data_IF_705308614873
#
_entry.id   IF_705308614873
#
_cell.length_a   1.000
_cell.length_b   1.000
_cell.length_c   1.000
_cell.angle_alpha   90.00
_cell.angle_beta   90.00
_cell.angle_gamma   90.00
#
_symmetry.space_group_name_H-M   'P 1'
#
loop_
_entity.id
_entity.type
_entity.pdbx_description
1 polymer ?
#
# COMPACT_ATOMS: atom_id res chain seq x y z
N UNK A 1 -37.17 28.64 23.71
CA UNK A 1 -36.00 28.68 22.87
C UNK A 1 -35.74 29.07 21.53
N UNK A 2 -35.11 29.64 21.36
CA UNK A 2 -35.34 30.17 19.60
C UNK A 2 -34.85 29.28 19.01
N UNK A 3 -35.16 28.84 17.14
CA UNK A 3 -34.63 28.14 16.56
C UNK A 3 -33.54 28.05 16.35
N UNK A 4 -32.61 28.99 16.33
CA UNK A 4 -31.28 29.26 15.76
C UNK A 4 -30.21 28.13 16.77
N UNK A 5 -30.86 28.25 18.57
CA UNK A 5 -30.77 27.49 19.43
C UNK A 5 -30.45 26.19 19.47
N UNK A 6 -31.91 25.59 18.50
CA UNK A 6 -32.61 24.44 18.36
C UNK A 6 -31.53 23.77 17.37
N UNK A 7 -31.09 24.47 15.91
CA UNK A 7 -30.29 24.33 15.15
C UNK A 7 -28.99 23.45 15.79
N UNK A 8 -27.96 24.73 16.74
CA UNK A 8 -27.08 24.85 17.44
C UNK A 8 -27.17 23.30 18.42
N UNK A 9 -28.07 22.80 18.77
CA UNK A 9 -28.41 21.60 19.85
C UNK A 9 -28.42 19.93 18.44
N UNK A 10 -29.24 20.57 17.58
CA UNK A 10 -29.23 19.42 16.44
C UNK A 10 -27.85 19.27 15.87
N UNK A 11 -26.90 20.12 15.30
CA UNK A 11 -25.87 19.97 15.13
C UNK A 11 -24.79 19.18 16.13
N UNK A 12 -24.72 19.74 17.69
CA UNK A 12 -24.13 19.09 18.38
C UNK A 12 -24.37 17.80 18.48
N UNK A 13 -25.76 17.13 18.47
CA UNK A 13 -26.65 15.69 19.00
C UNK A 13 -26.01 15.33 18.04
N UNK A 14 -25.94 15.18 16.28
CA UNK A 14 -25.72 14.84 15.01
C UNK A 14 -24.20 14.60 15.13
N UNK A 15 -23.28 15.51 15.51
CA UNK A 15 -21.48 15.58 15.93
C UNK A 15 -21.27 14.14 16.69
N UNK A 16 -22.20 13.86 17.79
CA UNK A 16 -21.36 13.77 18.93
C UNK A 16 -22.02 11.72 18.26
N UNK A 17 -23.17 11.97 18.14
CA UNK A 17 -23.97 10.40 17.06
C UNK A 17 -22.51 10.12 15.98
N UNK A 18 -22.02 10.83 15.61
CA UNK A 18 -21.09 10.41 14.58
C UNK A 18 -19.82 10.20 14.78
N UNK A 19 -19.34 10.56 16.09
CA UNK A 19 -17.85 10.67 16.73
C UNK A 19 -18.29 9.28 17.60
N UNK A 20 -19.33 8.96 18.07
CA UNK A 20 -19.45 7.74 18.66
C UNK A 20 -19.33 6.63 17.75
N UNK A 21 -19.97 6.64 16.66
CA UNK A 21 -20.34 5.88 16.02
C UNK A 21 -18.83 5.41 14.98
N UNK A 22 -18.21 6.74 14.54
CA UNK A 22 -16.59 6.66 13.94
C UNK A 22 -15.86 5.52 15.32
N UNK A 23 -16.13 6.12 16.32
CA UNK A 23 -15.47 5.24 17.44
C UNK A 23 -15.30 3.43 17.52
N UNK A 24 -16.63 3.28 17.58
CA UNK A 24 -17.12 1.57 17.49
C UNK A 24 -16.62 1.17 16.17
N UNK A 25 -16.97 1.66 14.96
CA UNK A 25 -16.39 1.24 13.67
C UNK A 25 -15.16 0.76 13.62
N UNK A 26 -14.29 1.90 14.42
CA UNK A 26 -13.09 1.43 14.80
C UNK A 26 -12.70 0.36 15.69
N UNK A 27 -13.24 0.59 16.68
CA UNK A 27 -12.93 -0.78 17.43
C UNK A 27 -13.59 -2.11 17.35
N UNK A 28 -14.40 -1.96 16.19
CA UNK A 28 -14.64 -3.54 15.20
C UNK A 28 -13.47 -3.97 14.17
N UNK A 29 -13.35 -2.51 13.62
CA UNK A 29 -12.02 -2.83 12.76
C UNK A 29 -10.81 -3.58 13.56
N UNK A 30 -10.09 -3.02 14.62
CA UNK A 30 -9.04 -3.68 15.56
C UNK A 30 -9.29 -4.71 15.58
N UNK A 31 -10.78 -5.23 16.41
CA UNK A 31 -10.65 -6.29 16.75
C UNK A 31 -10.72 -7.58 15.29
N UNK A 32 -11.18 -7.20 14.37
CA UNK A 32 -11.44 -7.96 12.93
C UNK A 32 -9.71 -7.75 12.44
N UNK A 33 -8.99 -7.17 12.45
CA UNK A 33 -7.38 -7.34 12.17
C UNK A 33 -6.61 -8.39 13.33
N UNK A 34 -7.11 -7.67 14.33
CA UNK A 34 -6.77 -8.73 15.64
C UNK A 34 -6.39 -10.08 15.42
N UNK A 35 -7.48 -10.87 14.81
CA UNK A 35 -8.56 -12.18 14.85
C UNK A 35 -8.05 -12.50 13.69
N UNK A 36 -8.03 -11.97 12.66
CA UNK A 36 -7.47 -11.88 11.18
C UNK A 36 -6.33 -12.35 11.54
N UNK A 37 -5.17 -12.12 12.09
CA UNK A 37 -4.00 -12.19 12.33
C UNK A 37 -3.59 -13.55 13.12
N UNK A 38 -4.27 -13.80 14.47
CA UNK A 38 -4.68 -14.82 15.15
C UNK A 38 -4.86 -16.05 14.47
N UNK A 39 -5.94 -16.04 13.33
CA UNK A 39 -6.11 -17.09 12.50
C UNK A 39 -5.04 -17.45 11.37
N UNK A 40 -4.78 -16.54 11.02
CA UNK A 40 -3.39 -16.52 9.89
C UNK A 40 -2.51 -17.43 10.53
N UNK A 41 -2.00 -17.29 11.36
CA UNK A 41 -0.76 -18.07 12.80
C UNK A 41 -1.47 -19.04 12.89
N UNK A 42 -2.56 -19.57 13.55
CA UNK A 42 -3.08 -20.87 13.79
C UNK A 42 -3.27 -22.04 12.58
N UNK A 43 -3.65 -21.29 11.38
CA UNK A 43 -3.37 -21.73 9.97
C UNK A 43 -2.53 -22.45 9.40
N UNK A 44 -1.13 -21.46 9.81
CA UNK A 44 0.02 -21.63 8.87
C UNK A 44 0.35 -23.04 10.44
N UNK A 45 0.12 -23.14 11.10
CA UNK A 45 0.46 -23.59 12.90
C UNK A 45 -0.05 -25.24 12.35
N UNK A 46 -1.24 -25.63 12.35
CA UNK A 46 -2.38 -26.57 11.99
C UNK A 46 -1.59 -27.00 10.62
N UNK A 47 -1.43 -26.23 9.54
CA UNK A 47 -0.51 -26.83 8.16
C UNK A 47 0.97 -27.37 8.59
N UNK A 48 1.34 -26.83 9.07
CA UNK A 48 2.90 -27.41 9.55
C UNK A 48 2.88 -28.60 10.35
N UNK A 49 1.57 -28.86 11.39
CA UNK A 49 1.79 -30.06 12.49
C UNK A 49 1.07 -30.89 11.12
N UNK A 50 -0.16 -30.70 10.62
CA UNK A 50 -0.20 -31.71 9.53
C UNK A 50 0.10 -32.47 8.95
N UNK A 51 1.32 -31.77 8.15
CA UNK A 51 3.20 -31.95 7.48
C UNK A 51 3.68 -32.63 8.15
N UNK A 52 3.83 -32.06 9.27
CA UNK A 52 4.70 -32.85 10.31
C UNK A 52 4.27 -34.39 10.42
N UNK A 53 2.98 -34.51 10.57
CA UNK A 53 2.16 -35.73 11.01
C UNK A 53 2.50 -36.40 9.86
N UNK A 54 2.40 -36.41 8.66
CA UNK A 54 2.24 -36.23 7.45
C UNK A 54 3.41 -37.51 7.27
N UNK A 55 4.52 -36.54 7.57
CA UNK A 55 5.97 -36.88 7.11
C UNK A 55 6.19 -37.96 8.03
N UNK A 56 5.58 -37.86 9.44
CA UNK A 56 5.79 -38.89 10.52
C UNK A 56 5.49 -40.49 10.27
N UNK A 57 3.94 -39.79 9.65
CA UNK A 57 3.64 -41.41 9.10
C UNK A 57 4.58 -41.84 7.61
N UNK A 58 4.59 -41.27 6.82
CA UNK A 58 5.67 -41.98 5.82
C UNK A 58 6.55 -42.34 6.17
N UNK A 59 7.55 -41.51 7.10
CA UNK A 59 8.21 -42.10 7.67
C UNK A 59 8.61 -43.63 8.13
N UNK A 60 7.15 -43.55 9.23
CA UNK A 60 7.22 -45.08 9.45
C UNK A 60 6.85 -46.07 9.05
N UNK A 61 6.00 -46.08 7.65
CA UNK A 61 5.84 -47.04 6.82
C UNK A 61 6.90 -47.86 5.70
N UNK A 62 8.10 -46.41 5.58
CA UNK A 62 9.42 -46.30 4.75
C UNK A 62 10.24 -47.38 5.96
N UNK A 63 10.21 -47.36 7.16
CA UNK A 63 10.64 -48.30 8.32
C UNK A 63 9.94 -49.25 8.35
N UNK A 64 8.93 -49.79 7.90
CA UNK A 64 8.37 -51.17 8.15
C UNK A 64 7.63 -51.47 9.12
N UNK A 65 7.78 -50.41 10.40
CA UNK A 65 6.82 -50.47 11.54
C UNK A 65 5.22 -50.83 11.54
N UNK A 66 4.68 -50.06 10.16
CA UNK A 66 2.90 -49.49 10.29
C UNK A 66 2.93 -50.01 8.51
N UNK A 67 2.00 -51.07 8.40
CA UNK A 67 1.70 -51.43 7.56
C UNK A 67 0.22 -51.27 6.53
N UNK A 68 -0.54 -50.11 7.74
CA UNK A 68 -1.53 -49.38 7.20
C UNK A 68 -1.47 -48.41 6.46
N UNK A 69 -2.19 -47.94 5.61
CA UNK A 69 -1.87 -46.57 4.78
C UNK A 69 -3.12 -45.81 5.16
N UNK A 70 -3.48 -45.65 6.66
CA UNK A 70 -4.35 -45.04 7.34
C UNK A 70 -3.93 -43.45 7.28
N UNK A 71 -2.79 -42.56 6.40
CA UNK A 71 -2.26 -41.44 5.97
C UNK A 71 -3.25 -41.00 4.91
N UNK A 72 -3.40 -42.12 3.90
CA UNK A 72 -4.05 -41.41 2.80
C UNK A 72 -5.31 -41.96 2.70
N UNK A 73 -5.93 -42.31 3.31
CA UNK A 73 -7.54 -42.21 4.18
C UNK A 73 -8.20 -41.12 4.64
N UNK A 74 -7.62 -40.34 5.40
CA UNK A 74 -8.02 -39.48 5.95
C UNK A 74 -8.02 -37.92 5.41
N UNK A 75 -8.79 -37.75 4.58
CA UNK A 75 -9.40 -36.69 4.11
C UNK A 75 -10.61 -36.95 2.54
N UNK A 76 -10.52 -38.07 1.76
CA UNK A 76 -11.27 -38.74 0.70
C UNK A 76 -13.08 -38.70 1.19
N UNK A 77 -13.34 -37.96 1.74
CA UNK A 77 -15.31 -37.83 2.37
C UNK A 77 -15.42 -36.38 2.47
N UNK A 78 -15.50 -35.37 1.34
CA UNK A 78 -16.04 -34.50 0.86
C UNK A 78 -15.37 -33.77 -0.09
N UNK A 79 -15.10 -34.09 -0.89
CA UNK A 79 -14.78 -33.06 -2.26
C UNK A 79 -15.81 -33.66 -3.88
N UNK A 80 -16.39 -33.43 -2.89
CA UNK A 80 -18.11 -33.70 -4.01
C UNK A 80 -18.76 -31.69 -3.99
N UNK A 81 -19.23 -31.81 -5.17
CA UNK A 81 -19.24 -30.38 -5.61
C UNK A 81 -18.76 -28.90 -4.89
N UNK A 82 -17.79 -28.37 -5.54
CA UNK A 82 -18.27 -27.04 -6.31
C UNK A 82 -16.90 -26.28 -7.30
N UNK A 83 -16.90 -26.68 -8.44
CA UNK A 83 -16.28 -26.58 -9.64
C UNK A 83 -16.69 -25.33 -10.31
N UNK A 84 -16.10 -24.05 -9.14
CA UNK A 84 -16.78 -22.88 -9.92
C UNK A 84 -15.87 -21.71 -9.06
N UNK A 85 -14.72 -21.50 -9.26
CA UNK A 85 -13.74 -20.60 -8.42
C UNK A 85 -12.55 -20.97 -9.04
N UNK A 86 -12.77 -19.61 -10.39
CA UNK A 86 -11.76 -19.00 -10.50
C UNK A 86 -12.25 -17.81 -11.60
N UNK A 87 -11.86 -16.48 -11.89
CA UNK A 87 -10.35 -15.74 -11.16
C UNK A 87 -11.14 -14.69 -10.34
N UNK A 88 -10.87 -14.38 -8.61
CA UNK A 88 -10.70 -13.26 -8.07
C UNK A 88 -8.95 -12.35 -8.84
N UNK A 89 -9.37 -11.71 -9.76
CA UNK A 89 -8.14 -10.65 -10.14
C UNK A 89 -7.77 -10.30 -8.67
N UNK A 90 -6.69 -11.01 -8.26
CA UNK A 90 -5.85 -10.02 -7.57
C UNK A 90 -5.27 -8.79 -7.70
N UNK A 91 -5.91 -7.95 -7.47
CA UNK A 91 -5.94 -6.83 -8.28
C UNK A 91 -4.24 -6.18 -7.37
N UNK A 92 -3.34 -6.37 -7.88
CA UNK A 92 -1.66 -6.11 -7.27
C UNK A 92 -1.69 -4.31 -7.16
N UNK A 93 -1.01 -4.27 -6.48
CA UNK A 93 -0.65 -2.28 -6.03
C UNK A 93 -0.92 -1.72 -7.32
N UNK A 94 -1.97 -0.51 -7.14
CA UNK A 94 -2.07 0.26 -8.31
C UNK A 94 -0.85 0.74 -8.87
N UNK A 95 -1.23 1.25 -9.83
CA UNK A 95 0.13 1.93 -10.64
C UNK A 95 0.43 3.27 -9.74
N UNK A 96 -0.02 3.92 -9.47
CA UNK A 96 0.10 5.14 -8.47
C UNK A 96 0.67 4.28 -7.35
N UNK A 97 0.56 3.46 -6.79
CA UNK A 97 1.26 2.76 -5.44
C UNK A 97 2.06 2.20 -5.88
N UNK A 98 2.75 1.73 -6.84
CA UNK A 98 3.76 1.33 -7.31
C UNK A 98 4.87 2.53 -7.97
N UNK A 99 4.39 3.37 -8.46
CA UNK A 99 5.39 4.84 -8.53
C UNK A 99 5.57 5.30 -6.71
N UNK A 100 4.55 5.21 -5.92
CA UNK A 100 5.17 5.76 -5.14
C UNK A 100 6.21 4.89 -4.21
N UNK A 101 5.88 3.73 -4.18
CA UNK A 101 6.86 2.65 -3.95
C UNK A 101 8.55 2.45 -4.47
N UNK A 102 8.41 2.83 -5.79
CA UNK A 102 9.70 2.91 -6.30
C UNK A 102 10.48 4.55 -5.92
N UNK A 103 9.41 5.55 -6.00
CA UNK A 103 10.15 6.67 -5.30
C UNK A 103 10.37 6.97 -4.44
N UNK A 104 9.29 6.60 -3.47
CA UNK A 104 9.65 6.54 -1.26
C UNK A 104 9.80 5.36 -0.65
N UNK A 105 9.76 4.28 -1.76
CA UNK A 105 10.11 2.97 -0.17
C UNK A 105 8.45 2.40 -0.10
N UNK A 106 8.43 0.76 0.20
CA UNK A 106 7.08 0.35 0.53
C UNK A 106 6.40 0.90 1.80
N UNK A 107 5.52 2.02 2.24
CA UNK A 107 4.84 2.34 2.95
C UNK A 107 5.60 3.89 3.89
N UNK A 108 6.51 4.01 2.81
CA UNK A 108 6.12 5.65 2.74
C UNK A 108 7.54 6.15 2.96
N UNK A 109 8.77 6.83 3.81
CA UNK A 109 9.94 7.69 3.97
C UNK A 109 11.48 6.72 3.76
N UNK A 110 11.58 6.73 2.98
CA UNK A 110 12.95 5.85 2.26
C UNK A 110 13.64 5.28 3.61
N UNK A 111 13.64 3.93 3.53
CA UNK A 111 14.43 3.49 4.00
C UNK A 111 16.16 3.17 3.88
N UNK A 112 16.33 4.74 4.00
CA UNK A 112 18.21 5.11 4.10
C UNK A 112 18.72 4.98 2.73
N UNK A 113 17.64 4.52 1.60
CA UNK A 113 17.99 4.45 0.28
C UNK A 113 18.13 5.75 -0.28
N UNK A 114 17.89 7.11 0.35
CA UNK A 114 18.59 8.50 -0.11
C UNK A 114 19.95 8.69 0.80
N UNK A 115 20.50 8.28 1.16
CA UNK A 115 21.84 8.38 2.14
C UNK A 115 22.95 8.51 1.54
N UNK A 116 23.69 8.92 0.95
CA UNK A 116 25.20 9.05 0.48
C UNK A 116 25.82 7.69 0.87
N UNK A 117 25.95 6.83 0.04
CA UNK A 117 26.96 5.52 0.27
C UNK A 117 28.46 6.02 -0.24
N UNK A 118 29.11 4.87 -0.19
CA UNK A 118 31.26 5.43 -0.33
C UNK A 118 30.72 5.38 -1.55
N UNK A 119 29.68 4.38 -2.60
CA UNK A 119 29.46 4.42 -3.72
C UNK A 119 29.21 4.99 -4.51
N UNK A 120 27.70 5.71 -4.26
CA UNK A 120 27.36 6.79 -4.85
C UNK A 120 27.58 8.16 -4.61
N UNK A 121 28.99 8.23 -4.01
CA UNK A 121 29.36 9.73 -3.60
C UNK A 121 30.04 10.60 -5.15
N UNK A 122 30.69 9.49 -5.91
CA UNK A 122 30.78 10.07 -7.50
C UNK A 122 30.30 9.69 -8.82
N UNK A 123 29.05 8.93 -8.67
CA UNK A 123 28.08 8.41 -9.40
C UNK A 123 27.43 9.41 -9.79
N UNK A 124 27.54 10.32 -11.22
CA UNK A 124 26.83 11.11 -11.77
C UNK A 124 25.79 10.44 -12.95
N UNK A 125 26.20 9.34 -13.27
CA UNK A 125 25.55 9.08 -14.20
C UNK A 125 23.92 9.26 -14.48
N UNK A 126 23.77 9.38 -13.52
CA UNK A 126 22.00 10.04 -13.23
C UNK A 126 22.27 11.25 -13.97
N UNK A 127 23.16 11.79 -13.84
CA UNK A 127 22.61 13.10 -13.89
C UNK A 127 22.73 13.54 -15.47
N UNK A 128 21.50 14.02 -15.61
CA UNK A 128 21.22 14.53 -17.23
C UNK A 128 21.56 16.07 -17.28
N UNK A 129 22.94 16.67 -17.58
CA UNK A 129 23.09 17.90 -17.97
C UNK A 129 22.61 18.36 -19.17
N UNK A 130 22.11 17.82 -20.23
CA UNK A 130 21.27 18.48 -20.75
C UNK A 130 19.89 19.28 -20.79
N UNK A 131 19.21 18.02 -19.55
CA UNK A 131 18.04 18.79 -19.08
C UNK A 131 18.20 19.50 -18.17
N UNK A 132 19.08 19.31 -17.08
CA UNK A 132 19.45 20.25 -16.04
C UNK A 132 20.17 22.04 -16.31
N UNK A 133 21.06 22.01 -17.45
CA UNK A 133 21.15 22.93 -18.15
C UNK A 133 21.16 23.10 -19.28
N UNK A 134 20.04 22.44 -19.85
CA UNK A 134 20.23 22.79 -21.75
C UNK A 134 19.71 24.42 -21.68
N UNK A 135 20.99 25.06 -22.11
CA UNK A 135 20.62 25.58 -23.56
C UNK A 135 20.64 24.88 -24.27
N UNK A 136 19.49 24.87 -24.96
CA UNK A 136 19.06 23.80 -26.29
C UNK A 136 19.97 24.70 -27.50
N UNK A 137 20.73 23.88 -28.20
CA UNK A 137 21.56 24.09 -29.24
C UNK A 137 19.75 24.73 -30.77
N UNK A 138 20.70 25.73 -31.08
CA UNK A 138 19.97 26.31 -31.92
C UNK A 138 18.60 25.08 -32.91
N UNK A 139 17.64 25.30 -33.05
CA UNK A 139 17.13 24.55 -34.03
C UNK A 139 15.39 23.74 -33.98
N UNK A 140 14.56 24.90 -34.11
CA UNK A 140 12.96 24.42 -34.86
C UNK A 140 11.85 24.97 -33.67
N UNK A 141 11.37 25.32 -34.20
CA UNK A 141 9.68 25.52 -34.26
C UNK A 141 8.43 25.75 -33.52
N UNK A 142 8.40 26.84 -32.38
CA UNK A 142 7.03 27.29 -32.78
C UNK A 142 6.20 26.07 -32.15
N UNK A 143 5.97 26.10 -30.47
CA UNK A 143 4.71 26.27 -29.51
C UNK A 143 4.04 27.01 -28.79
N UNK A 144 3.21 27.42 -29.64
CA UNK A 144 2.21 28.89 -29.08
C UNK A 144 1.81 28.00 -27.60
N UNK A 145 1.85 27.97 -26.47
CA UNK A 145 1.62 27.83 -25.24
C UNK A 145 1.53 28.50 -24.50
N UNK A 146 0.32 28.84 -24.06
CA UNK A 146 0.02 30.21 -23.33
C UNK A 146 0.34 30.60 -21.83
N UNK A 147 0.28 32.01 -22.26
CA UNK A 147 1.01 33.13 -20.96
C UNK A 147 0.09 32.24 -19.75
N UNK A 148 0.43 31.59 -19.34
CA UNK A 148 0.46 31.23 -17.80
C UNK A 148 1.23 32.84 -17.02
N UNK A 149 -0.28 33.27 -15.93
CA UNK A 149 0.48 34.07 -15.44
C UNK A 149 1.38 33.85 -14.28
N UNK A 150 2.81 34.24 -14.51
CA UNK A 150 3.32 34.13 -14.23
C UNK A 150 4.07 35.43 -13.20
N UNK A 151 3.75 35.27 -11.94
CA UNK A 151 4.26 36.51 -10.93
C UNK A 151 5.94 37.05 -11.70
N UNK A 152 5.88 38.05 -11.63
CA UNK A 152 6.72 39.06 -12.27
C UNK A 152 8.23 38.65 -11.32
N UNK A 153 9.54 38.77 -12.32
CA UNK A 153 10.60 38.27 -10.88
C UNK A 153 11.01 39.14 -9.99
N UNK A 154 11.78 38.91 -9.01
CA UNK A 154 12.11 39.91 -8.26
C UNK A 154 12.65 41.09 -8.45
N UNK A 155 13.31 41.54 -9.86
CA UNK A 155 13.39 42.81 -10.29
C UNK A 155 12.72 43.71 -10.80
N UNK A 156 11.96 43.08 -11.90
CA UNK A 156 10.73 43.79 -12.13
C UNK A 156 9.71 43.63 -11.31
N UNK A 157 9.23 43.18 -10.12
CA UNK A 157 8.70 43.63 -8.83
C UNK A 157 9.50 44.91 -8.19
N UNK A 158 10.64 44.57 -8.14
CA UNK A 158 11.39 46.32 -7.72
C UNK A 158 11.31 47.40 -8.46
N UNK A 159 11.27 46.93 -9.75
CA UNK A 159 11.23 48.41 -10.28
C UNK A 159 9.32 49.14 -10.25
N UNK A 160 8.60 48.06 -10.49
CA UNK A 160 6.89 48.16 -10.59
C UNK A 160 7.35 48.73 -8.90
N UNK A 161 7.76 48.73 -8.15
CA UNK A 161 7.35 49.35 -6.45
C UNK A 161 8.04 50.93 -6.52
N UNK A 162 9.07 51.41 -7.89
CA UNK A 162 9.34 52.94 -7.73
C UNK A 162 8.31 53.77 -8.81
N UNK A 163 7.29 52.86 -9.22
CA UNK A 163 6.41 53.70 -10.14
C UNK A 163 5.55 54.31 -9.15
N UNK A 164 5.15 54.00 -7.70
CA UNK A 164 3.99 54.40 -7.54
C UNK A 164 4.17 55.93 -6.63
#
# INVERSE_FOLDING_TARGET
KSDQHMQKIRKKLISKQLILEKSEKAKKLREQRKFGKKVQVEVIQKRQKEKRAMLSSVKKYQKGITDKLDFLDGDQKTAKDSSGASKKVQRGPSAKRKFKDQKFGFGGKKSGKKWNTKESFNDVSDFRAKVAHGRGEKGGRKGKGGKQNKRPGKSVRRKMKGRS
#
